data_IF_430356482096
#
_entry.id   IF_430356482096
#
_cell.length_a   1.000
_cell.length_b   1.000
_cell.length_c   1.000
_cell.angle_alpha   90.00
_cell.angle_beta   90.00
_cell.angle_gamma   90.00
#
_symmetry.space_group_name_H-M   'P 1'
#
loop_
_entity.id
_entity.type
_entity.pdbx_description
1 polymer ?
#
# COMPACT_ATOMS: atom_id res chain seq x y z
N UNK A 1 -16.07 11.91 -0.49
CA UNK A 1 -16.76 10.83 -0.89
C UNK A 1 -16.62 10.54 -2.37
N UNK A 2 -15.39 9.95 -2.84
CA UNK A 2 -15.46 9.07 -4.23
C UNK A 2 -16.40 8.35 -4.31
N UNK A 3 -16.79 8.23 -5.29
CA UNK A 3 -18.03 7.04 -5.19
C UNK A 3 -17.50 5.77 -4.75
N UNK A 4 -16.46 5.44 -4.11
CA UNK A 4 -15.74 4.34 -4.20
C UNK A 4 -15.84 3.42 -2.77
N UNK A 5 -15.92 4.18 -1.71
CA UNK A 5 -15.79 4.82 -0.19
C UNK A 5 -16.83 3.81 0.52
N UNK A 6 -17.74 3.72 -0.52
CA UNK A 6 -19.30 2.62 -0.26
C UNK A 6 -19.19 1.57 -0.53
N UNK A 7 -18.49 0.54 -1.10
CA UNK A 7 -18.10 -0.44 -1.80
C UNK A 7 -17.67 -1.28 -0.61
N UNK A 8 -16.68 -1.24 0.24
CA UNK A 8 -16.05 -2.12 0.92
C UNK A 8 -16.97 -2.64 2.29
N UNK A 9 -17.72 -1.92 2.38
CA UNK A 9 -19.30 -2.11 3.74
C UNK A 9 -20.60 -2.68 3.01
N UNK A 10 -20.83 -3.63 2.69
CA UNK A 10 -22.25 -4.66 2.37
C UNK A 10 -22.47 -3.92 1.01
N UNK A 11 -22.48 -5.03 0.08
CA UNK A 11 -23.25 -5.54 -0.86
C UNK A 11 -23.65 -7.20 -1.23
N UNK A 12 -24.34 -7.58 0.21
CA UNK A 12 -25.20 -8.87 0.26
C UNK A 12 -26.16 -8.30 -1.11
N UNK A 13 -26.17 -7.76 -2.09
CA UNK A 13 -27.45 -8.42 -2.74
C UNK A 13 -27.38 -9.07 -3.92
N UNK A 14 -27.86 -10.17 -3.79
CA UNK A 14 -27.87 -11.60 -4.59
C UNK A 14 -28.59 -11.40 -5.94
N UNK A 15 -28.65 -10.71 -6.86
CA UNK A 15 -28.81 -10.71 -8.35
C UNK A 15 -28.28 -11.81 -9.08
N UNK A 16 -29.41 -12.81 -10.37
CA UNK A 16 -29.76 -14.33 -10.38
C UNK A 16 -28.05 -14.88 -11.35
N UNK A 17 -27.37 -14.26 -11.55
CA UNK A 17 -26.50 -14.20 -12.39
C UNK A 17 -25.34 -14.95 -11.63
N UNK A 18 -24.99 -14.94 -10.69
CA UNK A 18 -24.07 -15.58 -9.80
C UNK A 18 -24.58 -17.25 -9.48
N UNK A 19 -25.77 -17.97 -9.18
CA UNK A 19 -26.01 -18.71 -8.82
C UNK A 19 -25.31 -20.15 -9.54
N UNK A 20 -24.80 -19.55 -11.03
CA UNK A 20 -23.70 -20.42 -12.27
C UNK A 20 -22.37 -20.58 -11.47
N UNK A 21 -21.73 -19.74 -10.87
CA UNK A 21 -20.45 -19.82 -10.74
C UNK A 21 -20.15 -19.97 -9.30
N UNK A 22 -20.86 -19.92 -8.32
CA UNK A 22 -21.05 -20.24 -6.63
C UNK A 22 -20.70 -22.26 -6.75
N UNK A 23 -21.28 -22.60 -7.59
CA UNK A 23 -21.64 -24.17 -7.98
C UNK A 23 -20.19 -24.77 -8.26
N UNK A 24 -18.86 -23.94 -8.95
CA UNK A 24 -17.72 -24.81 -9.39
C UNK A 24 -16.72 -24.39 -8.51
N UNK A 25 -16.71 -23.28 -7.62
CA UNK A 25 -15.73 -22.75 -6.58
C UNK A 25 -15.91 -24.23 -5.15
N UNK A 26 -15.15 -24.95 -5.05
CA UNK A 26 -15.03 -26.02 -3.50
C UNK A 26 -14.85 -25.09 -2.49
N UNK A 27 -16.07 -25.05 -1.79
CA UNK A 27 -16.37 -24.11 -0.59
C UNK A 27 -15.53 -25.12 0.92
N UNK A 28 -15.09 -26.22 0.62
CA UNK A 28 -14.10 -26.82 1.49
C UNK A 28 -14.18 -27.83 0.84
N UNK A 29 -12.48 -28.75 1.18
CA UNK A 29 -11.73 -29.94 0.68
C UNK A 29 -12.71 -31.39 0.89
N UNK A 30 -11.98 -32.02 -0.07
CA UNK A 30 -12.68 -33.18 0.09
C UNK A 30 -12.07 -34.55 0.55
N UNK A 31 -12.62 -35.39 1.00
CA UNK A 31 -12.30 -36.45 2.15
C UNK A 31 -11.24 -37.74 1.65
N UNK A 32 -10.91 -37.29 0.49
CA UNK A 32 -9.94 -38.54 0.00
C UNK A 32 -7.80 -37.77 0.24
N UNK A 33 -7.31 -37.73 1.25
CA UNK A 33 -6.52 -36.83 1.59
C UNK A 33 -5.06 -37.05 1.04
N UNK A 34 -4.83 -37.21 -0.25
CA UNK A 34 -3.75 -37.35 -0.80
C UNK A 34 -3.48 -36.35 -2.04
N UNK A 35 -4.42 -35.80 -2.26
CA UNK A 35 -4.28 -34.45 -3.01
C UNK A 35 -5.14 -33.24 -2.61
N UNK A 36 -4.60 -32.36 -3.09
CA UNK A 36 -4.83 -30.94 -2.42
C UNK A 36 -4.98 -29.88 -3.49
N UNK A 37 -6.02 -28.65 -3.19
CA UNK A 37 -6.31 -27.96 -4.31
C UNK A 37 -5.69 -26.59 -4.13
N UNK A 38 -4.71 -26.35 -5.20
CA UNK A 38 -3.81 -25.02 -4.72
C UNK A 38 -4.83 -24.06 -5.53
N UNK A 39 -4.74 -22.68 -4.59
CA UNK A 39 -5.51 -21.06 -4.82
C UNK A 39 -4.47 -20.39 -5.22
N UNK A 40 -4.66 -19.47 -6.53
CA UNK A 40 -3.87 -18.38 -6.56
C UNK A 40 -5.08 -16.86 -6.51
N UNK A 41 -4.85 -16.24 -5.40
CA UNK A 41 -5.35 -15.23 -5.24
C UNK A 41 -4.68 -13.97 -5.06
N UNK A 42 -4.88 -13.02 -6.32
CA UNK A 42 -4.65 -11.60 -6.49
C UNK A 42 -5.32 -11.12 -5.30
N UNK A 43 -4.44 -10.21 -4.72
CA UNK A 43 -4.69 -9.28 -3.31
C UNK A 43 -4.78 -7.51 -3.62
N UNK A 44 -3.84 -7.09 -4.84
CA UNK A 44 -3.99 -5.94 -5.25
C UNK A 44 -3.39 -5.76 -6.34
N UNK A 45 -3.80 -5.13 -7.27
CA UNK A 45 -2.79 -4.20 -8.09
C UNK A 45 -2.56 -2.86 -8.60
N UNK A 46 -1.94 -2.47 -8.26
CA UNK A 46 -1.71 -1.17 -8.76
C UNK A 46 -0.69 -0.44 -9.96
N UNK A 47 -1.54 0.27 -10.83
CA UNK A 47 -0.87 0.98 -11.88
C UNK A 47 0.86 2.18 -11.59
N UNK A 48 1.67 1.94 -12.28
CA UNK A 48 2.71 2.75 -11.13
C UNK A 48 3.40 3.98 -12.57
N UNK A 49 3.13 2.97 -13.91
CA UNK A 49 3.68 4.33 -14.92
C UNK A 49 2.46 3.96 -16.04
N UNK A 50 1.42 4.17 -15.66
CA UNK A 50 0.17 3.69 -16.36
C UNK A 50 -0.80 5.19 -15.98
N UNK A 51 -0.55 6.19 -16.48
CA UNK A 51 -1.02 7.81 -16.24
C UNK A 51 -2.38 7.94 -16.55
N UNK A 52 -3.28 6.83 -17.17
CA UNK A 52 -4.64 6.55 -17.14
C UNK A 52 -5.84 5.82 -16.21
N UNK A 53 -6.85 5.84 -15.84
CA UNK A 53 -7.53 4.74 -15.24
C UNK A 53 -7.79 3.89 -16.10
N UNK A 54 -7.35 2.23 -15.67
CA UNK A 54 -7.51 1.54 -16.84
C UNK A 54 -8.38 0.16 -15.97
N UNK A 55 -8.74 -0.53 -16.77
CA UNK A 55 -9.17 -2.18 -16.60
C UNK A 55 -8.38 -3.11 -16.88
N UNK A 56 -8.19 -3.88 -16.01
CA UNK A 56 -7.06 -4.96 -15.81
C UNK A 56 -8.17 -6.58 -15.79
N UNK A 57 -6.74 -7.37 -16.46
CA UNK A 57 -7.22 -8.40 -16.56
C UNK A 57 -6.02 -9.52 -16.29
N UNK A 58 -5.89 -10.51 -16.00
CA UNK A 58 -4.92 -11.53 -15.44
C UNK A 58 -5.23 -12.86 -15.70
N UNK A 59 -3.51 -13.62 -16.38
CA UNK A 59 -3.86 -14.89 -16.98
C UNK A 59 -2.72 -15.34 -15.64
N UNK A 60 -3.18 -17.05 -15.40
CA UNK A 60 -2.39 -17.52 -14.85
C UNK A 60 -1.91 -18.60 -15.05
N UNK A 61 -0.45 -19.11 -15.77
CA UNK A 61 -0.05 -19.81 -16.51
C UNK A 61 0.96 -21.45 -15.28
N UNK A 62 0.14 -22.49 -14.98
CA UNK A 62 0.66 -23.24 -14.59
C UNK A 62 1.38 -24.35 -14.87
N UNK A 63 2.92 -25.04 -15.04
CA UNK A 63 3.13 -26.23 -15.66
C UNK A 63 2.84 -26.16 -17.19
N UNK A 64 2.83 -24.89 -17.65
CA UNK A 64 2.79 -24.25 -19.13
C UNK A 64 1.33 -24.55 -19.71
N UNK A 65 0.48 -24.81 -18.98
CA UNK A 65 -1.13 -24.49 -19.25
C UNK A 65 -1.74 -23.41 -18.88
N UNK A 66 -2.71 -22.97 -19.22
CA UNK A 66 -3.71 -21.82 -19.19
C UNK A 66 -4.68 -22.16 -17.83
N UNK A 67 -4.64 -21.77 -16.64
CA UNK A 67 -5.27 -22.33 -15.19
C UNK A 67 -5.91 -21.27 -14.87
N UNK A 68 -5.87 -19.80 -15.29
CA UNK A 68 -7.33 -18.85 -14.89
C UNK A 68 -8.31 -18.67 -14.82
N UNK A 69 -9.19 -18.45 -14.34
CA UNK A 69 -10.46 -18.37 -14.32
C UNK A 69 -11.04 -17.17 -15.19
N UNK A 70 -10.20 -16.50 -16.27
CA UNK A 70 -10.18 -15.54 -16.91
C UNK A 70 -10.65 -13.77 -16.49
N UNK A 71 -10.10 -13.68 -15.13
CA UNK A 71 -10.37 -12.84 -14.34
C UNK A 71 -10.41 -10.94 -15.28
N UNK A 72 -11.39 -10.28 -15.34
CA UNK A 72 -11.43 -8.86 -15.85
C UNK A 72 -11.92 -7.79 -14.63
N UNK A 73 -11.14 -6.67 -14.48
CA UNK A 73 -11.90 -5.94 -13.72
C UNK A 73 -13.06 -5.75 -14.26
N UNK A 74 -13.90 -4.63 -13.15
CA UNK A 74 -15.71 -4.64 -13.90
C UNK A 74 -15.54 -2.79 -13.94
N UNK A 75 -14.56 -2.08 -13.15
CA UNK A 75 -14.21 -0.59 -13.54
C UNK A 75 -13.01 -0.30 -13.78
N UNK A 76 -12.65 0.95 -14.26
CA UNK A 76 -11.49 1.31 -14.42
C UNK A 76 -11.22 2.26 -12.96
N UNK A 77 -9.52 2.20 -12.82
CA UNK A 77 -8.75 3.03 -12.15
C UNK A 77 -7.54 2.93 -12.26
N UNK A 78 -6.89 3.37 -10.91
CA UNK A 78 -5.44 3.15 -10.72
C UNK A 78 -5.14 1.92 -10.05
N UNK A 79 -6.35 1.44 -9.35
CA UNK A 79 -6.03 0.51 -8.41
C UNK A 79 -7.29 -0.65 -8.74
N UNK A 80 -7.12 -2.08 -8.35
CA UNK A 80 -8.05 -2.98 -9.02
C UNK A 80 -7.83 -4.23 -7.82
N UNK A 81 -8.96 -4.60 -7.01
CA UNK A 81 -8.71 -5.70 -5.77
C UNK A 81 -9.85 -6.80 -6.41
N UNK A 82 -9.09 -7.84 -6.95
CA UNK A 82 -10.04 -9.09 -7.18
C UNK A 82 -10.79 -9.53 -6.11
N UNK A 83 -12.14 -9.73 -5.83
CA UNK A 83 -12.66 -10.14 -4.76
C UNK A 83 -13.02 -11.61 -4.79
N UNK A 84 -12.52 -12.40 -5.50
CA UNK A 84 -12.17 -13.93 -5.61
C UNK A 84 -11.00 -14.54 -6.45
N UNK A 85 -10.39 -15.60 -6.05
CA UNK A 85 -9.15 -16.54 -6.79
C UNK A 85 -9.28 -15.95 -7.94
N UNK A 86 -8.04 -15.83 -8.48
CA UNK A 86 -7.80 -15.98 -10.21
C UNK A 86 -7.58 -17.37 -10.77
N UNK A 87 -7.15 -18.51 -10.28
CA UNK A 87 -7.02 -19.47 -10.58
C UNK A 87 -7.35 -20.85 -9.50
N UNK A 88 -7.82 -21.71 -9.84
CA UNK A 88 -7.60 -22.91 -8.62
C UNK A 88 -7.12 -24.57 -9.47
N UNK A 89 -6.30 -24.87 -8.96
CA UNK A 89 -5.90 -26.03 -9.52
C UNK A 89 -5.77 -27.40 -8.55
N UNK A 90 -6.54 -28.29 -9.12
CA UNK A 90 -6.89 -29.13 -8.44
C UNK A 90 -6.41 -30.72 -8.80
N UNK A 91 -6.48 -31.66 -7.67
CA UNK A 91 -5.90 -32.46 -8.03
C UNK A 91 -4.33 -32.97 -7.97
N UNK A 92 -3.83 -31.98 -7.20
CA UNK A 92 -2.52 -32.42 -6.81
C UNK A 92 -1.87 -33.16 -5.82
N UNK A 93 -0.97 -33.71 -6.08
CA UNK A 93 -0.53 -34.53 -4.61
C UNK A 93 0.11 -33.63 -4.17
N UNK A 94 -0.39 -34.36 -2.32
CA UNK A 94 0.18 -33.06 -1.50
C UNK A 94 2.08 -33.63 -1.34
N UNK A 95 2.43 -34.54 -1.54
CA UNK A 95 3.63 -35.09 -1.82
C UNK A 95 4.33 -35.05 -2.68
N UNK A 96 3.95 -33.89 -3.65
CA UNK A 96 4.55 -33.80 -5.19
C UNK A 96 6.00 -33.19 -5.11
N UNK A 97 6.82 -33.76 -5.33
CA UNK A 97 8.20 -33.49 -4.79
C UNK A 97 8.58 -31.92 -6.11
N UNK A 98 8.71 -32.34 -7.24
CA UNK A 98 8.80 -31.47 -8.17
C UNK A 98 8.06 -29.87 -8.15
N UNK A 99 8.21 -28.69 -7.95
CA UNK A 99 7.91 -27.45 -7.60
C UNK A 99 6.77 -27.64 -9.17
N UNK A 100 5.73 -26.80 -8.86
CA UNK A 100 4.64 -26.01 -9.83
C UNK A 100 5.32 -24.91 -10.42
N UNK A 101 5.35 -24.83 -11.41
CA UNK A 101 5.98 -23.73 -12.24
C UNK A 101 4.73 -22.48 -12.51
N UNK A 102 4.42 -21.61 -11.88
CA UNK A 102 3.49 -20.79 -12.22
C UNK A 102 3.75 -19.82 -12.75
N UNK A 103 3.39 -18.55 -13.99
CA UNK A 103 3.61 -17.82 -14.17
C UNK A 103 2.37 -16.70 -14.28
N UNK A 104 2.43 -14.99 -13.74
CA UNK A 104 1.63 -14.51 -13.88
C UNK A 104 2.04 -13.39 -14.52
N UNK A 105 0.42 -13.10 -15.47
CA UNK A 105 0.77 -11.92 -16.60
C UNK A 105 -0.75 -10.96 -16.40
N UNK A 106 -0.48 -9.70 -16.30
CA UNK A 106 -1.02 -8.97 -16.24
C UNK A 106 -1.53 -7.93 -17.13
N UNK A 107 -2.61 -7.56 -17.57
CA UNK A 107 -2.90 -6.85 -19.00
C UNK A 107 -3.74 -5.42 -18.37
N UNK A 108 -3.66 -4.37 -19.27
CA UNK A 108 -4.51 -3.48 -19.18
C UNK A 108 -5.08 -3.00 -20.42
N UNK A 109 -5.96 -2.05 -20.10
CA UNK A 109 -6.58 -1.50 -21.33
C UNK A 109 -7.33 0.05 -21.07
N UNK A 110 -7.60 1.11 -21.75
CA UNK A 110 -8.41 2.20 -21.00
C UNK A 110 -9.92 2.42 -21.43
N UNK A 111 -10.40 1.43 -22.13
CA UNK A 111 -11.81 1.33 -22.38
C UNK A 111 -12.28 0.02 -22.70
N UNK A 112 -13.50 -0.09 -22.23
CA UNK A 112 -14.28 -1.98 -21.90
C UNK A 112 -14.07 -2.47 -23.61
N UNK A 113 -13.87 -1.73 -24.66
CA UNK A 113 -13.54 -2.08 -26.36
C UNK A 113 -12.29 -2.19 -26.89
N UNK A 114 -11.24 -1.54 -26.00
CA UNK A 114 -10.27 -1.21 -26.23
C UNK A 114 -8.70 -2.57 -26.59
N UNK A 115 -7.88 -2.46 -26.74
CA UNK A 115 -7.16 -3.91 -27.17
C UNK A 115 -6.18 -3.80 -25.63
N UNK A 116 -6.31 -4.68 -25.56
CA UNK A 116 -4.74 -5.19 -24.29
C UNK A 116 -3.89 -5.69 -24.50
N UNK A 117 -3.29 -4.28 -23.85
CA UNK A 117 -1.72 -4.20 -23.34
C UNK A 117 -1.31 -4.91 -22.39
N UNK A 118 0.07 -5.55 -22.79
CA UNK A 118 0.75 -6.19 -21.53
C UNK A 118 1.46 -5.27 -20.36
N UNK A 119 1.16 -5.41 -19.08
CA UNK A 119 2.01 -4.54 -18.08
C UNK A 119 3.44 -4.96 -17.80
N UNK A 120 3.85 -4.35 -17.39
CA UNK A 120 5.53 -4.55 -16.97
C UNK A 120 5.16 -4.54 -15.40
N UNK A 121 5.27 -5.92 -14.53
CA UNK A 121 5.43 -6.35 -13.31
C UNK A 121 6.23 -6.96 -12.62
N UNK A 122 7.70 -7.07 -13.41
CA UNK A 122 8.74 -8.17 -13.12
C UNK A 122 10.35 -7.42 -13.74
N UNK A 123 10.94 -7.56 -12.50
CA UNK A 123 12.11 -7.37 -13.03
C UNK A 123 13.13 -7.97 -14.27
N UNK A 124 12.61 -9.01 -14.24
CA UNK A 124 13.33 -9.82 -15.48
C UNK A 124 12.04 -9.92 -16.50
N UNK A 125 11.27 -9.48 -17.34
CA UNK A 125 10.49 -9.90 -18.58
C UNK A 125 9.27 -8.91 -18.26
N UNK A 126 8.49 -9.55 -18.18
CA UNK A 126 7.08 -8.46 -18.06
C UNK A 126 5.59 -9.56 -17.08
N UNK A 127 6.36 -10.97 -17.02
CA UNK A 127 5.42 -12.15 -16.28
C UNK A 127 6.53 -12.40 -15.30
N UNK A 128 5.90 -12.42 -13.81
CA UNK A 128 6.29 -13.05 -12.91
C UNK A 128 6.30 -14.69 -13.05
N UNK A 129 7.71 -15.09 -13.05
CA UNK A 129 7.84 -16.82 -13.02
C UNK A 129 8.20 -17.07 -11.54
N UNK A 130 7.74 -18.34 -10.61
CA UNK A 130 7.45 -18.17 -9.20
C UNK A 130 7.59 -20.20 -9.61
N UNK A 131 7.81 -20.77 -8.61
CA UNK A 131 8.05 -22.16 -8.15
C UNK A 131 7.38 -22.60 -7.27
N UNK A 132 6.43 -22.90 -7.10
CA UNK A 132 5.44 -23.14 -5.98
C UNK A 132 5.98 -24.74 -5.21
N UNK A 133 6.67 -24.67 -4.08
CA UNK A 133 6.77 -26.31 -3.45
C UNK A 133 5.42 -26.56 -2.77
N UNK A 134 4.72 -27.84 -3.34
CA UNK A 134 3.65 -28.45 -2.85
C UNK A 134 3.70 -28.74 -1.30
N UNK A 135 4.92 -28.90 -0.70
CA UNK A 135 5.03 -29.89 0.33
C UNK A 135 5.32 -28.43 1.78
N UNK A 136 5.42 -27.24 1.01
CA UNK A 136 5.74 -26.00 2.13
C UNK A 136 5.15 -25.24 2.18
N UNK A 137 4.24 -24.71 0.71
CA UNK A 137 3.62 -23.85 0.49
C UNK A 137 4.35 -22.84 0.44
N UNK A 138 5.42 -22.48 0.46
CA UNK A 138 6.40 -21.32 -0.12
C UNK A 138 6.77 -22.27 -1.49
N UNK A 139 7.25 -20.49 -1.94
CA UNK A 139 7.46 -20.31 -3.58
C UNK A 139 9.14 -19.71 -3.51
N UNK A 140 9.61 -19.58 -4.76
CA UNK A 140 10.78 -19.04 -5.50
C UNK A 140 10.58 -18.77 -6.72
N UNK A 141 11.66 -18.33 -7.16
CA UNK A 141 12.22 -17.24 -8.19
C UNK A 141 12.35 -15.83 -8.30
N UNK A 142 11.39 -15.24 -9.37
CA UNK A 142 11.27 -13.94 -9.14
C UNK A 142 10.90 -13.24 -7.73
N UNK A 143 10.11 -13.48 -7.49
CA UNK A 143 9.64 -13.48 -5.71
C UNK A 143 9.76 -14.64 -4.85
N UNK A 144 10.08 -14.04 -3.64
CA UNK A 144 10.49 -15.52 -2.80
C UNK A 144 10.53 -15.08 -1.26
N UNK A 145 10.43 -15.71 -0.39
CA UNK A 145 10.54 -15.47 0.97
C UNK A 145 11.74 -14.55 1.58
N UNK A 146 11.44 -13.06 1.80
CA UNK A 146 12.41 -12.75 2.76
C UNK A 146 13.40 -11.99 1.51
N UNK A 147 12.55 -12.04 0.03
CA UNK A 147 12.87 -10.89 -0.97
C UNK A 147 12.72 -9.30 0.09
N UNK A 148 13.46 -8.42 -0.62
CA UNK A 148 13.42 -7.15 -0.39
C UNK A 148 12.23 -6.27 -0.10
N UNK A 149 11.37 -6.56 -1.48
CA UNK A 149 10.19 -5.88 -2.15
C UNK A 149 9.03 -6.80 -1.28
N UNK A 150 8.99 -7.58 -0.33
CA UNK A 150 8.01 -8.43 0.30
C UNK A 150 7.58 -9.63 -0.46
N UNK A 151 6.82 -10.82 0.33
CA UNK A 151 6.44 -12.44 -0.27
C UNK A 151 4.60 -12.20 -0.58
N UNK A 152 4.88 -12.22 -2.21
CA UNK A 152 3.63 -12.30 -3.03
C UNK A 152 3.59 -11.08 -3.35
N UNK A 153 4.52 -10.46 -3.64
CA UNK A 153 4.30 -9.07 -4.14
C UNK A 153 5.74 -8.73 -5.40
N UNK A 154 5.53 -7.88 -6.73
CA UNK A 154 6.23 -8.11 -7.70
C UNK A 154 5.64 -6.92 -8.27
N UNK A 155 6.96 -5.58 -8.74
CA UNK A 155 6.91 -4.85 -8.98
C UNK A 155 7.57 -4.63 -10.13
N UNK A 156 6.82 -3.93 -11.86
CA UNK A 156 7.37 -3.40 -12.68
C UNK A 156 8.72 -2.13 -12.73
N UNK A 157 8.75 -1.90 -11.40
CA UNK A 157 9.90 -0.71 -11.48
C UNK A 157 11.28 -1.27 -10.94
N UNK A 158 11.12 -2.47 -10.24
CA UNK A 158 12.32 -3.46 -9.88
C UNK A 158 13.42 -3.64 -10.67
N UNK A 159 12.82 -3.18 -12.46
CA UNK A 159 14.04 -3.22 -13.00
C UNK A 159 15.05 -1.90 -13.63
N UNK A 160 14.26 -0.95 -12.70
CA UNK A 160 14.58 0.17 -12.90
C UNK A 160 14.72 1.21 -14.04
N UNK A 161 13.09 0.62 -15.11
CA UNK A 161 12.69 1.22 -16.44
C UNK A 161 11.14 1.55 -15.84
N UNK A 162 11.18 2.80 -15.45
CA UNK A 162 10.06 3.82 -14.53
C UNK A 162 8.68 4.28 -16.04
N UNK A 163 9.62 3.77 -17.51
CA UNK A 163 8.26 4.18 -18.45
C UNK A 163 7.41 3.17 -18.87
N UNK A 164 7.27 2.10 -18.62
CA UNK A 164 6.64 0.59 -19.41
C UNK A 164 5.81 -0.04 -19.17
N UNK A 165 4.61 0.84 -18.71
CA UNK A 165 3.22 0.30 -18.05
C UNK A 165 3.37 -0.59 -17.44
N UNK A 166 4.20 0.03 -16.33
CA UNK A 166 4.49 -0.57 -14.83
C UNK A 166 3.34 -0.87 -14.29
N UNK A 167 2.92 -1.79 -12.96
CA UNK A 167 1.97 -1.98 -12.41
C UNK A 167 3.37 -3.00 -11.30
N UNK A 168 2.10 -3.00 -10.29
CA UNK A 168 2.48 -3.27 -9.12
C UNK A 168 1.62 -4.75 -8.86
N UNK A 169 1.84 -6.01 -8.14
CA UNK A 169 0.78 -6.75 -7.73
C UNK A 169 1.26 -7.61 -6.35
N UNK A 170 -0.01 -7.95 -5.46
CA UNK A 170 0.29 -8.60 -4.61
C UNK A 170 -0.77 -9.70 -4.59
N UNK A 171 -0.35 -10.88 -4.27
CA UNK A 171 -0.81 -11.81 -4.42
C UNK A 171 -0.49 -13.46 -3.50
N UNK A 172 -1.15 -14.19 -3.33
CA UNK A 172 -1.05 -15.47 -2.42
C UNK A 172 -1.49 -16.54 -2.95
N UNK A 173 -0.38 -17.43 -2.77
CA UNK A 173 -0.77 -18.44 -3.22
C UNK A 173 -0.66 -19.85 -1.71
N UNK A 174 -2.22 -20.44 -1.69
CA UNK A 174 -2.15 -21.23 -0.19
C UNK A 174 -3.17 -22.53 -0.95
N UNK A 175 -2.79 -23.80 -0.06
CA UNK A 175 -3.74 -24.58 -0.34
C UNK A 175 -4.79 -24.54 0.47
N UNK A 176 -6.22 -25.10 -0.18
CA UNK A 176 -7.28 -25.35 0.31
C UNK A 176 -7.52 -26.72 1.05
N UNK A 177 -7.85 -27.16 2.08
CA UNK A 177 -8.23 -28.04 2.68
C UNK A 177 -9.08 -28.49 3.42
N UNK A 178 -9.45 -29.15 3.89
CA UNK A 178 -10.89 -29.60 4.46
C UNK A 178 -11.04 -28.41 5.62
N UNK A 179 -11.97 -28.04 6.05
CA UNK A 179 -12.33 -26.88 7.22
C UNK A 179 -11.74 -25.69 6.84
N UNK A 180 -10.33 -25.21 5.87
CA UNK A 180 -9.84 -24.10 5.53
C UNK A 180 -10.87 -23.64 4.53
N UNK A 181 -11.16 -21.99 4.37
CA UNK A 181 -11.69 -20.81 4.24
C UNK A 181 -10.84 -20.49 2.76
N UNK A 182 -11.13 -20.39 1.76
CA UNK A 182 -10.57 -19.12 1.02
C UNK A 182 -10.86 -17.96 1.27
N UNK A 183 -11.39 -17.35 2.36
CA UNK A 183 -11.54 -16.13 2.90
C UNK A 183 -10.57 -15.73 4.24
N UNK A 184 -10.33 -16.98 4.43
CA UNK A 184 -9.31 -17.35 5.70
C UNK A 184 -8.79 -18.28 5.60
N UNK A 185 -7.38 -18.50 4.92
CA UNK A 185 -7.15 -19.55 4.87
C UNK A 185 -6.10 -20.15 5.41
N UNK A 186 -5.94 -21.48 5.53
CA UNK A 186 -5.12 -21.76 6.73
C UNK A 186 -3.48 -22.44 5.70
N UNK A 187 -2.64 -21.63 6.09
CA UNK A 187 -1.25 -21.77 5.28
C UNK A 187 -0.11 -22.80 5.53
N UNK A 188 -0.85 -23.71 6.58
CA UNK A 188 -0.02 -24.98 6.71
C UNK A 188 -0.54 -26.05 6.18
N UNK A 189 0.43 -26.26 5.14
CA UNK A 189 0.20 -27.18 3.60
C UNK A 189 -0.87 -28.60 4.49
N UNK A 190 -1.15 -29.83 3.94
CA UNK A 190 -1.26 -31.13 4.29
C UNK A 190 0.31 -32.05 4.59
N UNK A 191 1.33 -31.24 3.95
CA UNK A 191 2.57 -32.36 4.40
C UNK A 191 3.24 -31.85 5.51
N UNK A 192 3.36 -30.81 6.17
CA UNK A 192 3.46 -29.96 7.31
C UNK A 192 2.99 -30.25 8.34
N UNK A 193 1.68 -30.61 8.67
CA UNK A 193 0.79 -30.82 9.68
C UNK A 193 1.37 -32.52 10.05
N UNK A 194 1.41 -33.55 8.35
CA UNK A 194 1.49 -34.80 8.82
C UNK A 194 2.68 -35.58 9.38
N UNK A 195 4.17 -34.19 8.33
CA UNK A 195 5.07 -34.96 8.68
C UNK A 195 6.47 -33.70 9.44
N UNK A 196 5.80 -32.83 9.55
CA UNK A 196 6.48 -31.62 9.77
C UNK A 196 6.54 -31.38 11.17
N UNK A 197 4.99 -31.01 11.54
CA UNK A 197 4.82 -30.93 12.50
C UNK A 197 4.11 -31.40 13.76
N UNK A 198 3.57 -32.99 12.83
CA UNK A 198 2.84 -33.60 13.08
C UNK A 198 0.96 -33.11 14.27
N UNK A 199 0.66 -32.07 13.72
CA UNK A 199 -0.54 -31.45 13.70
C UNK A 199 -1.72 -32.68 13.94
N UNK A 200 -3.38 -32.30 13.94
CA UNK A 200 -4.04 -32.49 13.30
C UNK A 200 -4.35 -31.82 11.88
N UNK A 201 -4.40 -32.93 10.65
CA UNK A 201 -4.70 -32.39 9.43
C UNK A 201 -6.16 -31.86 9.58
N UNK A 202 -7.44 -32.01 9.80
CA UNK A 202 -8.69 -31.59 9.89
C UNK A 202 -8.81 -30.74 10.81
N UNK A 203 -7.97 -29.80 11.79
CA UNK A 203 -7.83 -28.31 12.04
C UNK A 203 -7.64 -27.71 11.41
N UNK A 204 -8.23 -26.65 11.43
CA UNK A 204 -7.79 -24.98 10.83
C UNK A 204 -7.37 -24.18 11.97
N UNK A 205 -5.90 -23.91 11.57
CA UNK A 205 -4.94 -23.09 12.45
C UNK A 205 -4.51 -21.23 11.63
N UNK A 206 -5.64 -21.18 11.10
CA UNK A 206 -5.96 -20.00 10.50
C UNK A 206 -5.22 -18.69 11.36
N UNK A 207 -6.35 -18.85 12.80
CA UNK A 207 -6.20 -17.76 13.89
C UNK A 207 -5.70 -18.77 14.94
N UNK A 208 -4.83 -19.97 15.18
CA UNK A 208 -4.55 -20.34 16.02
C UNK A 208 -3.41 -19.81 16.33
N UNK A 209 -2.51 -19.12 17.76
CA UNK A 209 -1.63 -19.14 18.60
C UNK A 209 -1.41 -20.48 19.07
N UNK A 210 0.05 -21.18 18.51
CA UNK A 210 0.13 -22.24 18.74
C UNK A 210 1.24 -22.16 20.27
N UNK A 211 1.96 -21.53 20.18
CA UNK A 211 3.47 -21.43 21.28
C UNK A 211 3.13 -20.26 22.58
N UNK A 212 2.26 -19.51 21.99
CA UNK A 212 1.44 -18.56 22.68
C UNK A 212 1.82 -17.35 22.70
N UNK A 213 2.71 -16.77 21.23
CA UNK A 213 3.62 -15.59 21.80
C UNK A 213 3.02 -14.34 20.75
N UNK A 214 1.47 -14.42 20.92
CA UNK A 214 1.13 -13.55 20.48
C UNK A 214 0.82 -13.23 18.73
N UNK A 215 1.35 -13.86 18.27
CA UNK A 215 1.00 -14.31 16.59
C UNK A 215 0.31 -15.40 16.11
N UNK A 216 -0.79 -15.70 15.35
CA UNK A 216 -1.27 -16.62 14.84
C UNK A 216 -0.06 -18.14 13.69
N UNK A 217 -0.26 -18.94 13.76
CA UNK A 217 0.19 -19.69 13.34
C UNK A 217 0.03 -19.78 11.67
N UNK A 218 -0.58 -19.34 10.75
CA UNK A 218 -0.63 -19.46 9.61
C UNK A 218 0.20 -18.10 9.26
N UNK A 219 0.50 -16.91 9.73
CA UNK A 219 0.94 -15.63 9.68
C UNK A 219 2.33 -15.80 9.98
N UNK A 220 2.96 -16.79 10.75
CA UNK A 220 3.94 -17.42 11.12
C UNK A 220 4.89 -18.14 9.72
N UNK A 221 3.86 -19.56 9.97
CA UNK A 221 4.52 -20.20 8.26
C UNK A 221 4.45 -19.10 7.11
N UNK A 222 3.67 -18.41 7.18
CA UNK A 222 3.71 -17.25 6.20
C UNK A 222 5.14 -16.87 5.90
N UNK A 223 5.70 -16.39 6.90
CA UNK A 223 6.72 -15.62 7.12
C UNK A 223 8.15 -16.45 7.25
N UNK A 224 8.20 -17.62 7.37
CA UNK A 224 8.94 -18.33 7.69
C UNK A 224 9.29 -18.47 8.74
N UNK A 225 8.49 -18.19 10.14
CA UNK A 225 8.67 -18.44 11.47
C UNK A 225 8.05 -19.97 11.99
N UNK A 226 8.45 -20.46 12.84
CA UNK A 226 8.22 -21.54 13.35
C UNK A 226 6.98 -21.53 14.23
N UNK A 227 6.07 -21.80 13.70
CA UNK A 227 4.37 -21.89 14.39
C UNK A 227 4.53 -22.78 16.20
N UNK A 228 5.22 -23.58 16.09
CA UNK A 228 5.54 -24.18 17.34
C UNK A 228 6.80 -23.97 18.34
N UNK A 229 7.64 -22.63 17.95
CA UNK A 229 8.44 -21.77 18.92
C UNK A 229 8.33 -20.73 18.87
N UNK A 230 8.07 -20.06 20.11
CA UNK A 230 7.71 -18.64 20.46
C UNK A 230 9.41 -18.02 19.78
N UNK A 231 8.68 -16.56 19.06
CA UNK A 231 9.70 -15.92 19.05
C UNK A 231 9.11 -14.21 19.37
N UNK A 232 10.28 -13.48 19.59
CA UNK A 232 10.02 -12.12 20.35
C UNK A 232 9.41 -11.06 19.24
N UNK A 233 8.20 -11.58 18.58
CA UNK A 233 7.04 -10.56 17.87
C UNK A 233 7.26 -8.75 17.72
N UNK A 234 7.13 -8.74 19.21
CA UNK A 234 7.26 -7.23 20.09
C UNK A 234 8.59 -6.57 19.76
N UNK A 235 9.80 -6.96 19.41
CA UNK A 235 10.78 -6.54 19.12
C UNK A 235 11.61 -6.89 18.26
N UNK A 236 11.31 -7.54 17.04
CA UNK A 236 11.27 -8.08 15.57
C UNK A 236 10.94 -6.90 14.31
N UNK A 237 11.76 -6.35 13.82
CA UNK A 237 11.57 -5.36 12.65
C UNK A 237 12.20 -5.49 12.03
N UNK A 238 12.46 -6.71 11.03
CA UNK A 238 13.30 -7.08 10.24
C UNK A 238 13.58 -6.27 8.92
N UNK A 239 13.20 -5.11 8.43
CA UNK A 239 12.94 -4.22 7.12
C UNK A 239 13.32 -2.87 7.78
N UNK A 240 13.28 -2.69 8.72
CA UNK A 240 13.76 -1.53 9.84
C UNK A 240 12.98 -0.01 9.31
N UNK A 241 11.42 -0.43 9.32
CA UNK A 241 10.48 0.55 8.88
C UNK A 241 9.93 1.20 10.11
N UNK A 242 10.18 0.76 10.90
CA UNK A 242 9.51 1.04 12.30
C UNK A 242 8.26 0.12 12.91
N UNK A 243 7.87 -0.46 11.99
CA UNK A 243 6.72 -1.46 12.84
C UNK A 243 7.07 -3.08 12.80
N UNK A 244 6.68 -3.34 14.30
CA UNK A 244 7.17 -4.38 14.11
C UNK A 244 6.49 -6.06 14.16
N UNK A 245 6.79 -7.01 13.72
CA UNK A 245 5.80 -8.05 13.36
C UNK A 245 4.31 -8.31 13.95
N UNK A 246 4.44 -7.63 15.06
CA UNK A 246 2.70 -7.68 15.95
C UNK A 246 1.99 -6.85 15.13
N UNK A 247 2.66 -5.66 15.05
CA UNK A 247 1.91 -4.64 14.25
C UNK A 247 1.96 -5.09 12.65
N UNK A 248 2.92 -5.17 12.08
CA UNK A 248 2.83 -6.22 11.20
C UNK A 248 1.80 -7.36 10.66
N UNK A 249 1.70 -8.28 11.55
CA UNK A 249 -0.29 -8.95 11.90
C UNK A 249 -1.30 -8.21 11.86
N UNK A 250 -0.76 -7.15 12.51
CA UNK A 250 -2.58 -6.60 12.90
C UNK A 250 -2.40 -5.47 11.50
N UNK A 251 -1.79 -5.24 10.68
CA UNK A 251 -2.08 -4.35 9.46
C UNK A 251 -1.92 -5.48 8.53
N UNK A 252 -1.51 -6.65 8.30
CA UNK A 252 -1.10 -7.83 7.02
C UNK A 252 -2.37 -8.21 6.19
N UNK A 253 -4.16 -7.51 6.59
CA UNK A 253 -5.04 -6.99 6.06
C UNK A 253 -5.06 -6.58 4.75
N UNK A 254 -4.06 -5.21 4.81
CA UNK A 254 -3.15 -4.73 4.27
C UNK A 254 -2.15 -4.37 3.49
N UNK A 255 -1.61 -5.82 3.21
CA UNK A 255 -0.63 -5.99 2.95
C UNK A 255 0.42 -5.47 3.11
N UNK A 256 0.66 -5.24 4.52
CA UNK A 256 2.07 -5.16 5.72
C UNK A 256 2.80 -6.09 5.28
N UNK A 257 4.03 -6.60 5.12
CA UNK A 257 4.69 -7.66 5.35
C UNK A 257 6.40 -7.19 5.88
N UNK A 258 6.57 -8.54 6.64
CA UNK A 258 7.47 -7.65 7.64
C UNK A 258 8.98 -7.54 7.19
N UNK A 259 9.38 -7.89 5.67
CA UNK A 259 10.61 -7.86 5.30
C UNK A 259 10.70 -6.76 4.03
N UNK A 260 9.17 -6.13 4.30
CA UNK A 260 9.29 -4.97 3.28
C UNK A 260 8.64 -3.61 3.92
N UNK A 261 9.16 -2.56 3.30
CA UNK A 261 9.12 -1.28 4.00
C UNK A 261 8.00 -0.55 3.84
N UNK A 262 6.81 -0.17 4.95
CA UNK A 262 5.55 0.13 4.83
C UNK A 262 5.48 1.43 5.34
N UNK A 263 4.59 2.09 5.06
CA UNK A 263 4.46 3.43 5.93
C UNK A 263 2.25 3.49 5.63
N UNK A 264 2.18 3.50 6.78
CA UNK A 264 0.71 3.49 7.12
C UNK A 264 0.04 5.44 6.86
N UNK A 265 -0.75 5.77 6.47
CA UNK A 265 -1.27 7.39 6.72
C UNK A 265 -2.96 7.19 6.93
N UNK A 266 -2.96 7.66 8.04
CA UNK A 266 -4.67 8.01 8.20
C UNK A 266 -5.03 9.30 7.29
N UNK A 267 -6.19 9.46 6.79
CA UNK A 267 -6.17 11.01 6.42
C UNK A 267 -8.02 11.38 6.88
N UNK A 268 -7.95 12.39 7.51
CA UNK A 268 -9.26 12.70 8.36
C UNK A 268 -9.76 14.03 7.12
N UNK A 269 -10.88 14.29 7.02
CA UNK A 269 -11.29 15.72 6.01
C UNK A 269 -12.07 16.69 6.64
N UNK A 270 -12.08 17.96 6.80
CA UNK A 270 -12.70 18.97 7.15
C UNK A 270 -13.89 19.18 6.46
N UNK A 271 -15.23 19.46 7.00
CA UNK A 271 -16.73 19.78 6.40
C UNK A 271 -15.99 21.27 5.25
N UNK A 272 -16.33 21.69 4.57
CA UNK A 272 -16.00 22.57 3.66
C UNK A 272 -17.55 23.84 3.37
N UNK A 273 -17.32 24.50 4.78
CA UNK A 273 -18.60 24.93 5.25
C UNK A 273 -19.94 24.86 5.53
N UNK A 274 -20.61 25.84 4.68
CA UNK A 274 -21.96 25.56 4.23
C UNK A 274 -22.14 24.62 2.97
N UNK A 275 -21.43 23.62 2.31
CA UNK A 275 -21.09 22.86 1.52
C UNK A 275 -21.79 21.65 1.66
N UNK A 276 -22.27 20.35 1.94
CA UNK A 276 -22.88 19.10 2.52
C UNK A 276 -21.40 18.77 2.12
N UNK A 277 -20.08 18.73 2.14
CA UNK A 277 -19.64 18.12 1.10
C UNK A 277 -18.36 18.36 2.35
N UNK A 278 -17.21 17.41 1.77
CA UNK A 278 -15.97 17.20 2.68
C UNK A 278 -14.86 17.59 1.98
N UNK A 279 -13.08 18.25 2.47
CA UNK A 279 -12.64 18.18 1.31
C UNK A 279 -11.96 17.17 1.38
N UNK A 280 -11.51 16.56 0.48
CA UNK A 280 -11.02 15.33 -0.58
C UNK A 280 -9.64 15.62 -0.76
N UNK A 281 -8.74 14.06 -0.72
CA UNK A 281 -7.43 13.86 -1.54
C UNK A 281 -8.10 13.15 -2.53
N UNK A 282 -7.45 13.83 -3.95
CA UNK A 282 -7.89 12.85 -5.28
C UNK A 282 -7.30 11.67 -5.28
N UNK A 283 -8.20 10.75 -5.88
CA UNK A 283 -7.18 9.44 -6.76
C UNK A 283 -5.81 9.69 -7.72
N UNK A 284 -5.85 10.55 -8.34
CA UNK A 284 -4.76 10.98 -9.08
C UNK A 284 -3.50 11.61 -8.19
N UNK A 285 -3.81 12.44 -7.37
CA UNK A 285 -3.13 12.74 -6.09
C UNK A 285 -2.37 11.81 -4.91
N UNK A 286 -3.29 11.00 -4.98
CA UNK A 286 -2.89 9.07 -4.44
C UNK A 286 -1.72 8.94 -5.62
N UNK A 287 -2.22 8.45 -6.28
CA UNK A 287 -0.96 7.98 -7.44
C UNK A 287 0.21 8.46 -7.41
N UNK A 288 0.33 9.46 -7.61
CA UNK A 288 1.62 10.49 -7.53
C UNK A 288 2.25 10.08 -6.05
N UNK A 289 1.82 9.82 -5.67
CA UNK A 289 2.35 9.73 -3.87
C UNK A 289 2.83 8.20 -4.16
N UNK A 290 2.16 7.31 -4.34
CA UNK A 290 2.33 5.92 -4.35
C UNK A 290 3.30 5.37 -5.59
N UNK A 291 3.37 6.25 -6.64
CA UNK A 291 4.88 6.40 -7.79
C UNK A 291 5.96 6.51 -7.05
N UNK A 292 5.95 7.65 -6.40
CA UNK A 292 7.07 8.08 -5.88
C UNK A 292 7.79 7.42 -4.92
N UNK A 293 6.90 6.35 -3.97
CA UNK A 293 7.86 5.77 -3.08
C UNK A 293 7.87 4.36 -3.44
N UNK A 294 7.59 3.82 -4.41
CA UNK A 294 7.61 2.62 -4.87
C UNK A 294 8.33 2.47 -5.71
N UNK A 295 8.90 3.46 -6.35
CA UNK A 295 10.50 3.85 -7.05
C UNK A 295 11.76 3.33 -6.04
N UNK A 296 11.01 3.86 -5.24
CA UNK A 296 12.29 2.80 -3.56
C UNK A 296 11.97 2.25 -2.63
N UNK A 297 11.08 1.23 -3.77
CA UNK A 297 10.73 -0.32 -2.73
C UNK A 297 10.01 0.07 -1.22
N UNK A 298 9.45 1.28 -1.18
CA UNK A 298 8.35 1.79 -0.02
C UNK A 298 7.26 1.66 -0.51
N UNK A 299 6.46 0.82 0.37
CA UNK A 299 4.65 0.82 0.50
C UNK A 299 3.51 1.77 0.89
N UNK A 300 2.85 2.53 0.09
CA UNK A 300 2.57 3.60 1.41
C UNK A 300 0.58 2.92 1.04
N UNK A 301 0.56 3.10 2.01
CA UNK A 301 -0.59 2.78 2.39
C UNK A 301 -1.64 3.61 3.18
N UNK A 302 -2.97 4.01 2.26
CA UNK A 302 -3.96 5.20 3.09
C UNK A 302 -5.44 5.20 3.18
N UNK A 303 -5.22 5.09 4.67
CA UNK A 303 -6.57 5.22 5.31
C UNK A 303 -7.33 6.25 4.91
N UNK A 304 -8.44 6.33 4.18
CA UNK A 304 -9.39 7.42 3.76
C UNK A 304 -11.06 6.79 4.06
N UNK A 305 -11.08 5.90 5.29
CA UNK A 305 -11.99 5.03 5.53
C UNK A 305 -12.47 4.19 4.93
N UNK A 306 -10.99 3.12 4.92
CA UNK A 306 -10.77 1.82 4.27
C UNK A 306 -10.15 0.85 5.17
N UNK A 307 -9.59 1.05 6.03
CA UNK A 307 -8.77 0.53 7.01
C UNK A 307 -9.59 0.39 8.53
N UNK A 308 -10.79 0.94 8.39
CA UNK A 308 -11.07 0.76 9.69
C UNK A 308 -11.21 1.79 10.66
N UNK A 309 -10.57 3.38 10.45
CA UNK A 309 -10.50 4.55 10.61
C UNK A 309 -10.53 5.08 9.82
N UNK A 310 -10.14 6.72 9.96
CA UNK A 310 -10.06 7.33 8.43
C UNK A 310 -11.07 8.00 7.89
N UNK A 311 -10.88 8.68 7.16
CA UNK A 311 -12.23 9.17 6.24
C UNK A 311 -13.15 10.10 6.75
N UNK A 312 -13.08 10.75 8.48
CA UNK A 312 -14.03 10.66 9.16
C UNK A 312 -14.05 12.53 8.89
N UNK A 313 -15.27 13.11 9.35
CA UNK A 313 -15.98 14.14 8.79
C UNK A 313 -15.69 15.15 10.27
N UNK A 314 -14.26 15.87 9.99
CA UNK A 314 -14.14 16.93 10.85
C UNK A 314 -14.88 17.88 11.03
N UNK A 315 -15.81 18.75 11.56
CA UNK A 315 -16.16 19.95 11.48
C UNK A 315 -15.42 20.81 10.93
N UNK A 316 -15.94 21.98 10.53
CA UNK A 316 -15.08 23.00 9.86
C UNK A 316 -15.24 24.09 10.56
N UNK A 317 -14.02 24.59 10.66
CA UNK A 317 -13.09 25.77 11.65
C UNK A 317 -12.78 26.89 11.02
N UNK A 318 -13.28 27.83 11.36
CA UNK A 318 -13.11 29.50 11.07
C UNK A 318 -11.59 30.11 11.16
N UNK A 319 -11.62 29.43 12.62
CA UNK A 319 -9.73 29.63 13.85
C UNK A 319 -9.16 28.64 13.95
N UNK A 320 -9.23 27.95 13.00
CA UNK A 320 -8.17 26.73 13.25
C UNK A 320 -6.43 26.89 13.73
N UNK A 321 -6.14 26.64 14.89
CA UNK A 321 -4.67 26.66 15.41
C UNK A 321 -3.89 25.78 15.25
N UNK A 322 -2.87 25.65 15.80
CA UNK A 322 -1.91 24.63 16.26
C UNK A 322 -2.23 23.56 16.97
N UNK A 323 -2.80 24.42 18.19
CA UNK A 323 -3.86 23.59 18.97
C UNK A 323 -5.13 22.97 18.98
N UNK A 324 -5.59 23.44 18.05
CA UNK A 324 -7.26 22.70 17.19
C UNK A 324 -6.83 21.55 16.65
N UNK A 325 -5.45 21.52 15.81
CA UNK A 325 -5.04 20.19 15.32
C UNK A 325 -4.56 19.02 16.09
N UNK A 326 -3.86 19.64 16.91
CA UNK A 326 -3.07 18.41 18.10
C UNK A 326 -4.83 18.12 19.00
N UNK A 327 -5.79 18.69 19.02
CA UNK A 327 -7.60 18.18 19.45
C UNK A 327 -7.90 17.53 18.50
N UNK A 328 -8.12 17.82 17.54
CA UNK A 328 -8.46 16.46 16.59
C UNK A 328 -7.85 15.54 16.06
N UNK A 329 -6.20 15.81 16.88
CA UNK A 329 -5.34 14.41 16.86
C UNK A 329 -5.73 13.44 17.59
N UNK A 330 -6.01 13.82 18.89
CA UNK A 330 -6.87 13.68 19.85
C UNK A 330 -8.40 12.70 19.68
N UNK A 331 -9.08 13.24 19.41
CA UNK A 331 -10.39 12.66 19.66
C UNK A 331 -10.64 12.27 18.10
N UNK A 332 -10.14 12.58 16.73
CA UNK A 332 -10.49 11.71 15.47
C UNK A 332 -9.48 10.36 14.95
N UNK A 333 -8.27 10.84 15.77
CA UNK A 333 -7.32 9.59 15.44
C UNK A 333 -7.30 8.83 16.59
N UNK A 334 -6.92 8.98 17.65
CA UNK A 334 -6.66 8.51 19.17
C UNK A 334 -8.11 8.03 19.50
N UNK A 335 -9.02 8.52 19.20
CA UNK A 335 -10.64 8.58 19.64
C UNK A 335 -10.53 8.23 21.06
N UNK A 336 -9.43 9.66 21.97
CA UNK A 336 -10.02 10.11 23.15
C UNK A 336 -8.70 8.64 24.09
N UNK A 337 -8.04 7.63 23.45
CA UNK A 337 -7.27 7.01 24.13
C UNK A 337 -6.07 6.96 23.50
N UNK A 338 -5.27 7.15 24.64
CA UNK A 338 -3.56 7.58 23.91
C UNK A 338 -2.83 6.15 24.22
N UNK A 339 -3.59 5.48 24.34
CA UNK A 339 -3.07 3.54 24.05
C UNK A 339 -4.04 3.07 22.49
N UNK A 340 -4.23 3.91 21.72
CA UNK A 340 -5.00 3.39 20.56
C UNK A 340 -3.63 3.25 19.89
N UNK A 341 -4.23 1.48 19.62
CA UNK A 341 -2.69 0.89 18.63
C UNK A 341 -2.78 1.12 17.54
N UNK A 342 -2.91 2.47 16.78
CA UNK A 342 -2.83 2.49 15.53
C UNK A 342 -1.53 4.27 15.72
N UNK A 343 -1.39 4.69 17.14
CA UNK A 343 -0.17 5.13 17.65
C UNK A 343 1.23 4.27 17.73
N UNK A 344 1.73 4.98 16.56
CA UNK A 344 3.34 3.80 16.65
C UNK A 344 3.01 3.28 15.27
N UNK A 345 1.83 3.04 14.64
CA UNK A 345 1.64 2.61 13.55
C UNK A 345 1.61 3.27 12.08
N UNK A 346 0.31 4.20 12.56
CA UNK A 346 -0.01 5.33 11.37
C UNK A 346 0.59 6.74 11.60
N UNK A 347 0.66 7.23 10.36
CA UNK A 347 1.43 8.59 10.66
C UNK A 347 -0.39 9.57 10.26
N UNK A 348 -0.58 10.11 11.05
CA UNK A 348 -1.78 10.89 11.04
C UNK A 348 -1.97 12.18 9.82
N UNK A 349 -2.85 12.31 8.96
CA UNK A 349 -3.03 13.51 7.97
C UNK A 349 -4.18 14.35 8.32
N UNK A 350 -4.24 15.33 8.30
CA UNK A 350 -5.61 16.31 8.23
C UNK A 350 -5.75 17.32 7.08
N UNK A 351 -7.08 16.71 5.90
CA UNK A 351 -6.94 18.07 4.77
C UNK A 351 -8.53 18.77 5.19
N UNK A 352 -7.78 20.07 5.45
CA UNK A 352 -8.37 21.18 6.03
C UNK A 352 -9.00 22.12 4.75
N UNK A 353 -9.78 22.84 4.60
CA UNK A 353 -10.14 23.86 3.81
C UNK A 353 -9.34 25.12 3.77
N UNK A 354 -8.69 25.55 4.57
CA UNK A 354 -8.02 27.32 4.89
C UNK A 354 -6.30 26.70 5.61
N UNK A 355 -5.69 27.31 5.52
CA UNK A 355 -4.47 27.34 6.32
C UNK A 355 -4.57 27.98 7.36
N UNK A 356 -3.72 27.92 8.57
CA UNK A 356 -3.96 28.28 9.96
C UNK A 356 -2.97 29.47 9.84
N UNK A 357 -2.42 30.42 10.81
CA UNK A 357 -1.50 30.99 10.91
C UNK A 357 -0.24 30.11 12.33
N UNK A 358 0.61 30.35 11.31
CA UNK A 358 2.34 29.64 12.16
C UNK A 358 3.29 30.24 11.28
N UNK A 359 4.47 30.16 12.36
CA UNK A 359 5.37 30.85 12.43
C UNK A 359 5.58 32.33 12.01
N UNK A 360 4.38 33.13 12.03
CA UNK A 360 4.20 34.45 11.62
C UNK A 360 3.44 34.70 10.08
N UNK A 361 3.09 33.67 9.54
CA UNK A 361 2.51 33.51 8.31
C UNK A 361 1.26 32.69 8.49
N UNK A 362 1.04 33.08 7.24
CA UNK A 362 -0.36 31.89 7.00
C UNK A 362 0.24 30.72 6.17
N UNK A 363 0.16 29.83 6.30
CA UNK A 363 0.62 28.81 5.90
C UNK A 363 -0.16 27.57 5.08
N UNK A 364 -0.10 26.82 4.15
CA UNK A 364 -0.78 25.80 3.33
C UNK A 364 -0.67 24.13 3.67
N UNK A 365 0.41 23.94 4.10
CA UNK A 365 0.50 22.60 5.48
C UNK A 365 1.42 22.76 6.27
N UNK A 366 1.21 21.72 7.13
CA UNK A 366 2.63 21.50 8.46
C UNK A 366 2.69 20.74 8.86
N UNK A 367 3.38 19.90 9.26
CA UNK A 367 3.96 19.23 10.35
C UNK A 367 3.53 19.69 11.60
N UNK A 368 2.74 19.08 12.29
CA UNK A 368 2.59 19.86 13.94
C UNK A 368 2.52 18.96 14.90
N UNK A 369 2.73 17.62 14.70
CA UNK A 369 3.49 16.65 15.70
C UNK A 369 4.07 15.62 14.92
N UNK A 370 5.12 14.98 15.79
CA UNK A 370 5.93 14.08 14.77
C UNK A 370 5.34 13.16 13.90
N UNK A 371 4.03 12.71 13.75
CA UNK A 371 3.88 11.36 13.10
C UNK A 371 2.64 12.06 12.62
N UNK A 372 2.01 13.51 12.93
CA UNK A 372 1.03 13.98 12.08
C UNK A 372 1.18 15.65 11.57
N UNK A 373 0.61 15.33 10.01
CA UNK A 373 0.45 17.02 9.37
C UNK A 373 -0.62 17.51 8.69
N UNK A 374 -1.23 18.57 8.44
CA UNK A 374 -2.29 18.84 8.04
C UNK A 374 -1.93 19.58 6.53
N UNK A 375 -2.77 19.80 5.51
CA UNK A 375 -3.05 20.46 4.40
C UNK A 375 -3.88 21.21 4.37
N UNK A 376 -4.09 22.60 3.66
CA UNK A 376 -4.93 23.09 3.57
C UNK A 376 -5.26 23.06 1.49
N UNK A 377 -6.44 22.56 1.37
CA UNK A 377 -6.87 22.05 0.02
C UNK A 377 -7.06 23.07 -0.74
N UNK A 378 -8.34 24.23 -0.68
CA UNK A 378 -8.48 25.27 -1.10
C UNK A 378 -7.53 26.39 -0.90
N UNK A 379 -6.36 26.18 -0.23
CA UNK A 379 -5.20 27.09 -0.15
C UNK A 379 -4.24 26.59 -1.68
N UNK A 380 -4.08 25.65 -1.46
CA UNK A 380 -3.55 24.70 -2.54
C UNK A 380 -4.29 25.76 -3.92
N UNK A 381 -5.28 25.42 -3.88
CA UNK A 381 -5.90 25.92 -5.16
C UNK A 381 -5.86 27.31 -5.15
N UNK A 382 -5.36 28.05 -4.30
CA UNK A 382 -5.50 29.52 -4.52
C UNK A 382 -3.72 29.78 -5.71
N UNK A 383 -3.28 28.79 -5.33
CA UNK A 383 -1.35 29.24 -6.10
C UNK A 383 -2.17 28.54 -7.79
N UNK A 384 -3.42 28.33 -7.94
CA UNK A 384 -3.09 27.77 -9.26
C UNK A 384 -2.78 28.23 -10.61
N UNK A 385 -2.81 29.64 -10.47
CA UNK A 385 -2.42 30.66 -11.45
C UNK A 385 -1.02 30.26 -11.87
N UNK A 386 -0.26 30.13 -10.90
CA UNK A 386 1.53 29.91 -10.58
C UNK A 386 1.75 28.70 -11.12
N UNK A 387 1.32 27.60 -10.86
CA UNK A 387 1.79 26.59 -10.96
C UNK A 387 1.01 25.64 -12.27
N UNK A 388 0.01 26.20 -12.88
CA UNK A 388 -0.28 26.14 -14.06
C UNK A 388 0.47 26.48 -14.96
N UNK A 389 1.21 28.17 -14.70
CA UNK A 389 2.08 28.76 -15.92
C UNK A 389 3.27 27.75 -16.24
N UNK A 390 3.67 26.82 -14.81
CA UNK A 390 4.82 26.01 -14.65
C UNK A 390 4.40 24.80 -15.44
N UNK A 391 3.52 24.52 -16.26
CA UNK A 391 3.57 23.18 -16.38
C UNK A 391 2.81 21.60 -15.40
N UNK A 392 2.30 22.29 -14.17
CA UNK A 392 2.04 21.61 -13.24
C UNK A 392 0.18 21.49 -13.12
N UNK A 393 -0.27 20.99 -12.46
CA UNK A 393 -1.81 20.76 -11.96
C UNK A 393 -2.17 20.86 -10.76
N UNK A 394 -3.27 21.17 -10.60
CA UNK A 394 -4.11 21.08 -9.11
C UNK A 394 -3.60 19.41 -8.36
N UNK A 395 -3.89 17.87 -9.15
CA UNK A 395 -3.44 17.30 -8.54
C UNK A 395 -2.08 16.89 -8.39
N UNK A 396 -1.24 17.12 -9.35
CA UNK A 396 0.45 17.24 -8.76
C UNK A 396 0.57 18.54 -7.50
N UNK A 397 -0.11 19.54 -7.72
CA UNK A 397 0.10 20.46 -6.54
C UNK A 397 -0.13 19.82 -4.97
N UNK A 398 -1.11 19.55 -5.20
CA UNK A 398 -1.86 18.69 -3.84
C UNK A 398 -0.84 17.79 -3.50
N UNK A 399 -0.62 16.57 -4.50
CA UNK A 399 0.33 15.49 -3.89
C UNK A 399 1.72 15.80 -3.50
N UNK A 400 2.24 16.85 -4.10
CA UNK A 400 3.43 17.18 -4.11
C UNK A 400 3.40 18.05 -2.53
N UNK A 401 2.70 18.49 -2.27
CA UNK A 401 2.29 19.18 -0.90
C UNK A 401 2.27 17.98 0.14
N UNK A 402 1.10 17.37 -0.32
CA UNK A 402 1.27 16.26 0.91
C UNK A 402 2.65 15.63 0.61
N UNK A 403 3.05 14.97 0.12
CA UNK A 403 4.58 14.60 0.20
C UNK A 403 5.32 15.44 0.58
N UNK A 404 5.83 16.68 0.45
CA UNK A 404 6.41 17.45 1.41
C UNK A 404 5.93 17.55 2.96
N UNK A 405 4.93 17.59 3.35
CA UNK A 405 4.44 17.83 4.50
C UNK A 405 5.10 15.87 5.03
N UNK A 406 4.32 14.58 4.67
CA UNK A 406 5.12 13.91 5.35
C UNK A 406 6.41 13.43 5.11
N UNK A 407 6.98 14.20 4.64
CA UNK A 407 8.74 14.31 4.33
C UNK A 407 9.30 15.17 5.82
N UNK A 408 8.58 16.10 6.27
CA UNK A 408 9.02 16.15 7.77
C UNK A 408 8.91 15.32 8.69
N UNK A 409 7.63 14.60 8.61
CA UNK A 409 7.25 13.44 9.85
C UNK A 409 8.10 12.70 9.33
N UNK A 410 9.05 12.39 7.92
CA UNK A 410 10.07 11.59 8.06
C UNK A 410 11.37 11.83 7.94
N UNK A 411 11.57 13.31 8.99
CA UNK A 411 13.04 13.62 9.19
C UNK A 411 13.29 14.97 8.47
N UNK A 412 13.03 14.96 7.21
CA UNK A 412 13.65 16.62 6.50
C UNK A 412 12.98 17.32 6.59
N UNK A 413 13.99 18.38 7.31
CA UNK A 413 13.65 19.72 7.98
C UNK A 413 14.85 20.60 7.46
N UNK A 414 14.64 22.18 7.23
CA UNK A 414 15.63 22.85 6.50
C UNK A 414 16.94 22.75 7.60
N UNK A 415 16.60 22.39 9.39
CA UNK A 415 17.74 22.55 10.15
C UNK A 415 19.21 21.32 9.47
N UNK A 416 18.80 20.24 8.99
CA UNK A 416 19.52 19.13 8.23
C UNK A 416 19.54 19.45 6.60
N UNK A 417 18.32 19.72 5.96
CA UNK A 417 18.74 19.94 4.66
C UNK A 417 18.62 21.64 4.18
N UNK A 418 19.35 22.15 4.19
CA UNK A 418 19.31 24.08 3.89
C UNK A 418 18.62 24.53 3.08
N UNK A 419 17.88 23.84 1.79
CA UNK A 419 17.48 23.77 0.52
C UNK A 419 15.41 23.67 0.55
N UNK A 420 15.92 22.99 2.46
CA UNK A 420 14.09 22.64 2.46
C UNK A 420 13.46 23.69 3.27
N UNK A 421 12.47 24.24 3.03
CA UNK A 421 11.48 25.24 3.35
C UNK A 421 12.21 26.48 3.38
N UNK A 422 13.15 26.63 2.61
CA UNK A 422 14.02 27.94 2.52
C UNK A 422 12.89 29.24 1.83
N UNK A 423 12.28 30.01 2.43
CA UNK A 423 12.02 31.22 1.57
C UNK A 423 12.06 31.65 0.35
N UNK A 424 13.57 31.67 0.37
CA UNK A 424 14.63 32.37 -0.66
C UNK A 424 14.56 31.74 -1.68
N UNK A 425 13.75 30.79 -1.89
CA UNK A 425 13.43 29.87 -3.06
C UNK A 425 12.69 29.65 -3.84
N UNK A 426 11.37 30.65 -3.76
CA UNK A 426 9.91 30.80 -3.96
C UNK A 426 10.42 31.38 -5.26
N UNK A 427 10.84 32.69 -5.49
CA UNK A 427 10.77 33.41 -6.72
C UNK A 427 12.21 33.77 -7.64
N UNK A 428 12.41 33.81 -9.10
CA UNK A 428 13.24 34.28 -9.49
C UNK A 428 14.31 35.88 -9.36
N UNK A 429 13.56 36.34 -8.31
CA UNK A 429 14.34 37.34 -8.37
C UNK A 429 15.19 37.33 -6.28
N UNK A 430 15.05 35.94 -6.02
CA UNK A 430 15.35 36.02 -4.84
C UNK A 430 16.47 34.99 -5.25
N UNK A 431 18.11 35.16 -3.86
CA UNK A 431 19.02 34.33 -4.51
C UNK A 431 19.14 32.84 -3.92
N UNK A 432 17.96 32.19 -2.75
CA UNK A 432 17.95 30.99 -2.79
C UNK A 432 16.99 30.01 -4.04
N UNK A 433 16.64 30.70 -4.98
CA UNK A 433 16.18 30.04 -6.06
C UNK A 433 17.07 29.98 -7.06
N UNK A 434 17.80 30.14 -7.26
CA UNK A 434 19.29 30.45 -8.29
C UNK A 434 20.44 29.43 -7.39
N UNK A 435 20.46 29.29 -5.85
CA UNK A 435 21.64 28.37 -5.27
C UNK A 435 20.73 27.11 -5.05
N UNK A 436 19.78 26.82 -4.69
CA UNK A 436 18.72 25.48 -4.75
C UNK A 436 18.07 25.28 -6.22
N UNK A 437 18.70 25.74 -7.25
CA UNK A 437 18.42 25.36 -8.03
C UNK A 437 18.45 23.79 -8.82
N UNK A 438 19.46 23.26 -8.31
CA UNK A 438 19.74 21.66 -8.14
C UNK A 438 19.00 21.18 -7.39
N UNK A 439 18.75 21.08 -6.21
CA UNK A 439 18.07 20.54 -5.41
C UNK A 439 16.09 20.66 -5.79
N UNK A 440 16.36 19.45 -6.53
CA UNK A 440 14.73 19.01 -7.53
C UNK A 440 13.89 17.85 -6.25
N UNK A 441 13.33 18.68 -5.34
CA UNK A 441 12.66 17.65 -3.94
C UNK A 441 11.27 18.79 -3.96
N UNK A 442 10.07 18.03 -3.82
CA UNK A 442 8.90 18.32 -2.92
C UNK A 442 9.46 19.31 -1.51
N UNK A 443 10.34 19.22 -1.27
CA UNK A 443 11.06 20.01 0.37
C UNK A 443 11.45 21.49 -0.29
N UNK A 444 11.28 22.00 -1.43
CA UNK A 444 12.02 23.02 -2.21
C UNK A 444 10.68 24.00 -2.49
N UNK A 445 10.93 24.87 -2.09
CA UNK A 445 9.41 26.01 -2.43
C UNK A 445 9.59 26.09 -3.96
N UNK A 446 10.93 26.28 -5.05
CA UNK A 446 11.22 26.11 -6.13
C UNK A 446 9.86 25.34 -6.92
N UNK A 447 9.67 24.31 -5.85
CA UNK A 447 9.33 22.74 -6.43
C UNK A 447 8.09 22.42 -6.04
N UNK A 448 7.94 22.77 -4.69
CA UNK A 448 6.58 21.91 -3.68
C UNK A 448 5.26 22.23 -4.56
N UNK A 449 4.93 22.46 -5.56
CA UNK A 449 4.00 22.52 -6.27
C UNK A 449 3.95 21.93 -7.55
N UNK A 450 5.15 21.41 -8.09
CA UNK A 450 5.46 20.77 -9.52
C UNK A 450 6.09 19.41 -9.57
N UNK A 451 6.56 19.07 -8.33
CA UNK A 451 7.37 17.80 -8.13
C UNK A 451 6.70 16.35 -7.16
N UNK A 452 6.55 15.94 -7.45
CA UNK A 452 5.78 14.69 -6.76
C UNK A 452 6.84 13.92 -6.29
N UNK A 453 8.54 14.21 -5.58
CA UNK A 453 9.11 13.19 -5.52
C UNK A 453 10.18 13.78 -4.15
N UNK A 454 10.88 12.97 -3.56
CA UNK A 454 12.45 13.71 -3.12
C UNK A 454 13.20 13.66 -4.00
N UNK A 455 14.71 14.03 -3.59
CA UNK A 455 15.67 14.34 -4.31
C UNK A 455 16.78 12.74 -3.83
N UNK A 456 17.05 12.24 -4.92
CA UNK A 456 17.92 12.03 -4.85
C UNK A 456 19.68 12.39 -4.50
N UNK A 457 19.92 13.70 -4.73
CA UNK A 457 20.88 14.10 -4.83
C UNK A 457 22.19 14.07 -6.08
N UNK A 458 21.73 14.00 -7.10
CA UNK A 458 22.10 13.25 -8.48
C UNK A 458 22.52 14.87 -9.31
N UNK A 459 21.50 15.89 -9.13
CA UNK A 459 21.98 17.12 -9.88
C UNK A 459 22.52 18.02 -9.20
N UNK A 460 23.72 17.58 -9.05
CA UNK A 460 24.77 18.27 -8.70
C UNK A 460 25.13 19.01 -7.39
N UNK A 461 25.68 20.55 -7.86
CA UNK A 461 25.68 21.26 -6.26
C UNK A 461 24.84 22.01 -5.18
N UNK A 462 24.77 21.25 -4.07
CA UNK A 462 23.38 22.05 -3.32
C UNK A 462 22.15 21.16 -3.70
N UNK A 463 22.53 20.05 -4.35
CA UNK A 463 21.26 19.22 -4.20
C UNK A 463 21.28 18.22 -3.02
N UNK A 464 20.54 17.78 -2.28
CA UNK A 464 20.34 17.13 -0.88
C UNK A 464 19.69 15.50 -1.45
N UNK A 465 20.77 14.51 -1.02
CA UNK A 465 19.81 13.55 -1.00
C UNK A 465 18.91 13.14 0.39
N UNK A 466 17.67 13.61 0.12
CA UNK A 466 16.59 13.30 0.81
C UNK A 466 16.07 11.73 0.96
N UNK A 467 16.14 10.85 -0.06
CA UNK A 467 15.56 9.72 -0.12
C UNK A 467 16.25 8.85 0.96
N UNK A 468 17.89 8.96 0.90
CA UNK A 468 18.74 8.49 1.57
C UNK A 468 18.75 8.93 3.39
N UNK A 469 17.83 10.35 3.55
CA UNK A 469 17.79 10.71 4.69
C UNK A 469 16.61 10.05 5.32
N UNK A 470 15.74 9.76 5.01
CA UNK A 470 14.05 9.58 5.72
C UNK A 470 14.62 8.48 6.79
N UNK A 471 13.53 8.73 7.29
CA UNK A 471 13.75 8.17 8.69
C UNK A 471 12.53 7.63 8.46
N UNK A 472 11.99 5.96 8.98
CA UNK A 472 10.86 5.51 8.30
C UNK A 472 10.50 5.34 9.93
N UNK A 473 11.29 4.70 10.81
CA UNK A 473 11.50 5.04 12.42
C UNK A 473 10.46 5.80 13.14
N UNK A 474 10.42 7.07 12.03
CA UNK A 474 9.72 8.49 13.05
C UNK A 474 8.88 8.77 13.31
N UNK A 475 8.03 7.85 14.22
CA UNK A 475 6.40 7.56 14.60
C UNK A 475 6.60 7.81 16.12
N UNK A 476 5.14 8.07 16.65
CA UNK A 476 5.17 8.49 18.09
C UNK A 476 4.54 7.28 18.82
N UNK A 477 5.65 6.35 18.99
CA UNK A 477 5.33 4.98 20.22
C UNK A 477 4.27 5.50 20.74
N UNK A 478 3.32 4.42 21.41
CA UNK A 478 2.78 4.69 22.58
C UNK A 478 3.16 4.80 23.92
#
# INVERSE_FOLDING_TARGET
MSRRSFHLTFKAFILPSIVLLASSLPTAGRSDDREVTIVVKILGIRALSIDKESYFKIEIIADGRDVGIGYQSRESGFEDTPSWPVACIRGIPFDRDEPIRMRIRLFFRHSPIGIWKECDISKDGKEVDIFYDVKRGEWTGEDHLNDGNGYGHASGFEDGNHEENDCEIWFDIYQLRKGSSFLNPDRLTLWELINVYNLDPYQNYADIDNDGDGIPTSWEDKYGYDPLSPDDHENLDPDEDGLDNLEEWMTSRWLSDPFSKDIFIEIDFMRMWNLNRLCSFPEESRYLVWRAFARHNITIHIDDGCMGGGGEAIPFDTELTVDSLREIRDRYFLHGDPNNWRRGVFHYAVITCFGIKAYGRSVSGMAFYIDAFFIAQLKVAFWSPLFLLHGSNYHRALASVFMHELGHNLGIYNGNTPGCDNESTKFPWQKGYWLYASYKSCMNYRYVYKIVDYSDGSHGENDFDDWSKIDLTLINYA
#
